data_IF_319617252710
#
_entry.id   IF_319617252710
#
_cell.length_a   1.000
_cell.length_b   1.000
_cell.length_c   1.000
_cell.angle_alpha   90.00
_cell.angle_beta   90.00
_cell.angle_gamma   90.00
#
_symmetry.space_group_name_H-M   'P 1'
#
loop_
_entity.id
_entity.type
_entity.pdbx_description
1 polymer ?
#
# COMPACT_ATOMS: atom_id res chain seq x y z
N UNK A 1 -8.57 -3.93 -10.50
CA UNK A 1 -8.43 -3.12 -9.52
C UNK A 1 -7.97 -2.05 -10.13
N UNK A 2 -7.42 -0.78 -10.27
CA UNK A 2 -6.88 0.63 -10.72
C UNK A 2 -6.04 0.71 -9.64
N UNK A 3 -4.86 0.48 -9.74
CA UNK A 3 -3.75 1.38 -9.12
C UNK A 3 -3.09 2.49 -9.65
N UNK A 4 -2.92 3.24 -8.29
CA UNK A 4 -1.71 4.87 -8.50
C UNK A 4 -0.99 4.27 -9.47
N UNK A 5 -0.59 4.91 -10.15
CA UNK A 5 1.02 4.27 -10.91
C UNK A 5 2.57 5.10 -10.00
N UNK A 6 1.79 6.14 -9.22
CA UNK A 6 3.03 6.14 -8.11
C UNK A 6 2.90 5.63 -7.38
N UNK A 7 3.67 4.71 -6.96
CA UNK A 7 3.38 3.85 -5.54
C UNK A 7 3.89 5.04 -4.03
N UNK A 8 3.93 5.65 -4.15
CA UNK A 8 4.78 6.96 -3.01
C UNK A 8 3.94 7.99 -3.27
N UNK A 9 2.34 8.01 -2.38
CA UNK A 9 1.73 9.04 -2.02
C UNK A 9 2.00 9.96 -1.00
N UNK A 10 3.64 9.65 -0.05
CA UNK A 10 3.87 10.34 0.86
C UNK A 10 5.15 10.41 1.07
N UNK A 11 5.78 11.35 0.88
CA UNK A 11 7.73 11.80 1.00
C UNK A 11 8.26 10.84 2.06
N UNK A 12 7.90 10.55 3.08
CA UNK A 12 8.51 9.89 4.09
C UNK A 12 7.17 8.69 4.61
N UNK A 13 8.14 7.61 5.23
CA UNK A 13 6.75 6.71 5.70
C UNK A 13 6.14 7.20 7.03
N UNK A 14 4.79 6.52 7.11
CA UNK A 14 3.67 7.03 8.14
C UNK A 14 3.03 6.98 8.64
N UNK A 15 2.47 6.89 10.06
CA UNK A 15 1.51 6.11 10.70
C UNK A 15 0.67 6.03 9.86
N UNK A 16 -0.10 4.64 10.60
CA UNK A 16 -1.29 4.40 9.77
C UNK A 16 -2.55 4.97 9.80
N UNK A 17 -2.63 5.87 10.23
CA UNK A 17 -3.89 7.17 10.57
C UNK A 17 -3.62 7.90 9.59
N UNK A 18 -2.04 8.16 9.22
CA UNK A 18 -1.95 9.72 8.18
C UNK A 18 -1.92 8.44 6.54
N UNK A 19 -1.54 7.43 6.80
CA UNK A 19 -1.92 6.70 5.43
C UNK A 19 -3.67 6.49 4.78
N UNK A 20 -4.56 6.67 5.69
CA UNK A 20 -5.63 7.01 5.71
C UNK A 20 -6.17 8.15 5.12
N UNK A 21 -5.47 9.19 5.71
CA UNK A 21 -5.43 10.97 5.27
C UNK A 21 -4.66 11.17 4.33
N UNK A 22 -3.36 10.48 3.85
CA UNK A 22 -3.38 10.74 2.44
C UNK A 22 -4.51 10.05 1.55
N UNK A 23 -4.71 9.46 0.88
CA UNK A 23 -5.51 8.99 0.49
C UNK A 23 -7.28 10.13 0.62
N UNK A 24 -7.57 10.02 1.82
CA UNK A 24 -8.59 11.31 1.98
C UNK A 24 -8.24 12.11 1.21
N UNK A 25 -6.64 12.91 1.26
CA UNK A 25 -6.16 13.94 1.09
C UNK A 25 -6.35 13.93 -0.82
N UNK A 26 -5.94 12.69 -1.42
CA UNK A 26 -5.81 11.98 -2.83
C UNK A 26 -7.16 12.26 -3.45
N UNK A 27 -8.56 12.20 -2.84
CA UNK A 27 -9.64 12.13 -3.39
C UNK A 27 -10.13 13.62 -3.32
N UNK A 28 -9.51 14.37 -2.56
CA UNK A 28 -9.92 16.06 -2.43
C UNK A 28 -9.54 16.37 -3.45
N UNK A 29 -8.38 16.05 -3.96
CA UNK A 29 -7.74 16.88 -5.09
C UNK A 29 -8.30 16.48 -6.48
N UNK A 30 -9.16 15.52 -6.70
CA UNK A 30 -10.09 15.44 -7.78
C UNK A 30 -9.32 14.50 -9.05
N UNK A 31 -8.65 12.98 -8.36
CA UNK A 31 -7.63 12.85 -9.49
C UNK A 31 -8.79 11.54 -9.74
N UNK A 32 -9.86 11.98 -10.25
CA UNK A 32 -10.78 10.76 -11.19
C UNK A 32 -10.73 9.88 -10.71
N UNK A 33 -10.24 9.25 -9.14
CA UNK A 33 -10.89 7.74 -8.76
C UNK A 33 -11.25 8.09 -7.73
N UNK A 34 -11.97 6.89 -6.90
CA UNK A 34 -12.46 7.11 -5.51
C UNK A 34 -11.54 6.14 -5.00
N UNK A 35 -10.42 6.66 -4.39
CA UNK A 35 -8.67 6.13 -3.92
C UNK A 35 -9.19 5.50 -2.25
N UNK A 36 -8.56 4.76 -2.40
CA UNK A 36 -8.69 4.13 -1.08
C UNK A 36 -7.11 3.02 -0.78
N UNK A 37 -6.94 3.16 0.74
CA UNK A 37 -5.70 2.00 0.90
C UNK A 37 -6.04 0.80 0.58
N UNK A 38 -5.44 0.16 0.01
CA UNK A 38 -5.66 -1.50 -0.28
C UNK A 38 -5.55 -1.92 0.65
N UNK A 39 -6.66 -3.31 0.50
CA UNK A 39 -6.51 -4.45 1.76
C UNK A 39 -5.46 -5.14 1.75
N UNK A 40 -4.64 -6.33 2.16
CA UNK A 40 -3.77 -6.91 2.34
C UNK A 40 -3.97 -7.67 1.36
N UNK A 41 -4.91 -8.47 0.45
CA UNK A 41 -5.54 -9.45 -0.45
C UNK A 41 -5.10 -9.24 -1.67
N UNK A 42 -5.40 -7.06 -2.00
CA UNK A 42 -5.08 -6.50 -2.71
C UNK A 42 -3.45 -6.09 -3.03
N UNK A 43 -2.80 -6.01 -2.12
CA UNK A 43 -1.45 -5.86 -2.28
C UNK A 43 -0.69 -7.35 -2.63
N UNK A 44 -1.11 -8.14 -1.96
CA UNK A 44 -0.68 -9.35 -2.41
C UNK A 44 -1.16 -9.81 -3.92
N UNK A 45 -2.14 -9.53 -3.91
CA UNK A 45 -2.27 -9.66 -5.79
C UNK A 45 -1.37 -8.99 -6.72
N UNK A 46 -0.26 -8.53 -6.24
CA UNK A 46 0.34 -8.11 -7.28
C UNK A 46 1.76 -8.17 -7.08
N UNK A 47 2.13 -9.63 -6.43
CA UNK A 47 3.69 -9.83 -5.83
C UNK A 47 3.47 -11.46 -7.20
N UNK A 48 5.00 -11.61 -7.37
CA UNK A 48 5.31 -12.41 -8.62
C UNK A 48 6.07 -13.02 -7.72
N UNK A 49 5.82 -14.55 -7.39
CA UNK A 49 6.83 -14.96 -6.47
C UNK A 49 7.81 -15.66 -7.23
N UNK A 50 8.24 -15.61 -8.77
CA UNK A 50 9.22 -15.80 -9.58
C UNK A 50 10.66 -14.28 -9.20
N UNK A 51 10.34 -12.96 -9.05
CA UNK A 51 11.10 -11.88 -8.61
C UNK A 51 10.90 -11.64 -7.00
N UNK A 52 12.40 -11.11 -6.75
CA UNK A 52 12.12 -9.62 -5.33
C UNK A 52 13.07 -8.60 -5.66
N UNK A 53 12.93 -7.76 -5.00
CA UNK A 53 13.57 -6.43 -4.83
C UNK A 53 13.55 -5.69 -6.16
N UNK A 54 12.11 -5.34 -6.52
CA UNK A 54 10.50 -5.77 -5.91
C UNK A 54 10.17 -7.14 -6.70
N UNK A 55 9.50 -7.79 -5.34
CA UNK A 55 8.71 -9.03 -5.70
C UNK A 55 7.47 -8.79 -6.87
N UNK A 56 7.40 -8.02 -7.92
CA UNK A 56 6.64 -7.49 -8.56
C UNK A 56 6.99 -7.56 -9.65
N UNK A 57 6.20 -8.02 -10.89
CA UNK A 57 6.22 -9.00 -12.46
C UNK A 57 7.19 -7.99 -13.04
N UNK A 58 8.41 -7.88 -13.97
CA UNK A 58 9.37 -7.67 -14.51
C UNK A 58 8.12 -6.43 -15.89
N UNK A 59 8.46 -5.59 -15.65
CA UNK A 59 8.00 -4.77 -16.51
C UNK A 59 6.76 -3.96 -16.23
N UNK A 60 6.69 -3.80 -14.68
CA UNK A 60 5.28 -3.13 -14.18
C UNK A 60 5.57 -2.11 -14.91
N UNK A 61 4.30 -1.35 -14.25
CA UNK A 61 4.19 0.05 -14.98
C UNK A 61 4.14 1.05 -14.08
N UNK A 62 4.25 0.38 -12.83
CA UNK A 62 4.54 1.44 -11.61
C UNK A 62 5.77 2.39 -10.89
N UNK A 63 5.41 3.34 -11.16
CA UNK A 63 6.81 4.43 -10.39
C UNK A 63 6.88 4.45 -9.01
N UNK A 64 8.35 4.90 -8.67
CA UNK A 64 8.12 5.56 -7.26
C UNK A 64 7.87 4.27 -6.25
N UNK A 65 8.11 3.11 -6.63
CA UNK A 65 8.17 1.75 -5.72
C UNK A 65 9.34 1.93 -4.40
N UNK A 66 8.32 1.84 -3.68
CA UNK A 66 9.28 1.19 -2.21
C UNK A 66 8.97 0.10 -1.57
N UNK A 67 9.68 -0.11 -0.79
CA UNK A 67 9.86 -1.60 0.31
C UNK A 67 8.71 -1.93 0.66
N UNK A 68 8.30 -1.03 1.92
CA UNK A 68 7.03 -1.71 3.10
C UNK A 68 5.61 -0.73 2.35
N UNK A 69 4.77 -1.24 2.33
CA UNK A 69 3.53 -0.50 2.37
C UNK A 69 1.94 -1.18 3.29
N UNK A 70 1.48 0.12 3.91
CA UNK A 70 0.39 -0.44 4.53
C UNK A 70 -0.52 -0.75 3.80
N UNK A 71 -1.16 -2.00 4.45
CA UNK A 71 -2.74 -2.40 3.84
C UNK A 71 -3.75 -1.61 4.90
N UNK A 72 -5.11 -1.32 4.78
CA UNK A 72 -6.65 -0.81 5.40
C UNK A 72 -6.63 -2.09 6.07
N UNK A 73 -6.19 -3.51 6.25
CA UNK A 73 -6.44 -5.08 7.07
C UNK A 73 -5.83 -4.31 8.25
N UNK A 74 -6.60 -4.45 9.21
CA UNK A 74 -6.45 -4.09 10.71
C UNK A 74 -6.05 -5.95 11.21
N UNK A 75 -4.94 -6.02 12.14
CA UNK A 75 -4.95 -7.18 12.29
C UNK A 75 -5.89 -8.06 13.67
N UNK A 76 -6.35 -9.04 13.48
CA UNK A 76 -7.36 -9.41 14.20
C UNK A 76 -6.64 -10.36 15.37
N UNK A 77 -5.62 -10.13 15.88
CA UNK A 77 -5.22 -10.50 16.68
C UNK A 77 -4.55 -9.52 17.69
N UNK A 78 -4.04 -8.35 17.28
CA UNK A 78 -4.20 -7.48 17.93
C UNK A 78 -4.40 -5.85 16.93
N UNK A 79 -5.53 -5.44 17.18
CA UNK A 79 -6.28 -4.04 16.39
C UNK A 79 -5.42 -2.86 16.46
N UNK A 80 -4.21 -3.01 17.09
CA UNK A 80 -3.26 -1.94 17.14
C UNK A 80 -2.57 -1.90 16.06
N UNK A 81 -2.61 -2.90 15.62
CA UNK A 81 -1.92 -3.36 14.18
C UNK A 81 -2.35 -3.28 12.99
N UNK A 82 -1.50 -3.03 11.50
CA UNK A 82 -2.51 -3.60 10.97
C UNK A 82 -1.50 -4.39 9.86
N UNK A 83 -2.09 -5.35 8.54
CA UNK A 83 -1.53 -5.86 8.06
C UNK A 83 -1.03 -5.18 6.88
N UNK A 84 0.66 -5.20 6.28
CA UNK A 84 1.61 -4.87 5.59
C UNK A 84 2.28 -5.67 4.48
N UNK A 85 2.49 -5.38 3.16
CA UNK A 85 3.43 -5.80 2.57
C UNK A 85 4.82 -5.56 1.90
N UNK A 86 5.73 -6.62 2.22
CA UNK A 86 7.17 -6.31 1.88
C UNK A 86 7.18 -6.62 0.43
N UNK A 87 7.97 -5.67 0.14
CA UNK A 87 8.07 -5.65 -1.49
C UNK A 87 9.43 -6.53 -1.73
N UNK A 88 9.97 -6.38 -0.99
CA UNK A 88 11.83 -6.94 -1.35
C UNK A 88 11.89 -8.27 -1.31
N UNK A 89 10.55 -9.36 -0.96
CA UNK A 89 10.11 -10.47 -0.87
C UNK A 89 9.01 -11.10 -1.06
N UNK A 90 8.24 -10.04 -1.39
CA UNK A 90 6.10 -10.39 -1.83
C UNK A 90 6.08 -10.91 -0.28
N UNK A 91 6.04 -10.88 1.24
CA UNK A 91 5.73 -10.81 2.00
C UNK A 91 4.85 -10.53 2.83
N UNK A 92 3.74 -11.10 3.47
CA UNK A 92 2.61 -9.97 4.38
C UNK A 92 3.30 -10.13 5.49
N UNK A 93 3.25 -9.26 6.43
CA UNK A 93 3.39 -8.68 7.79
C UNK A 93 2.65 -7.96 8.37
N UNK A 94 3.18 -7.53 9.25
CA UNK A 94 2.24 -6.46 10.67
C UNK A 94 2.79 -5.54 10.90
N UNK A 95 1.99 -4.19 11.22
CA UNK A 95 3.03 -3.52 11.78
C UNK A 95 2.35 -2.71 13.24
N UNK A 96 2.78 -2.05 14.00
CA UNK A 96 2.06 -1.09 14.16
C UNK A 96 1.57 -0.09 14.54
N UNK A 97 0.08 0.25 14.44
CA UNK A 97 -0.74 1.90 13.34
C UNK A 97 0.05 2.92 13.91
N UNK A 98 0.92 3.16 15.52
CA UNK A 98 1.43 4.06 15.97
C UNK A 98 2.59 4.82 15.32
N UNK A 99 3.68 3.51 14.57
CA UNK A 99 4.52 3.76 14.07
C UNK A 99 4.45 4.19 12.65
N UNK A 100 5.76 5.51 12.42
CA UNK A 100 5.68 5.90 10.98
C UNK A 100 6.85 4.78 10.14
N UNK A 101 6.81 3.58 9.88
CA UNK A 101 7.71 2.42 8.90
C UNK A 101 6.86 2.11 7.99
N UNK A 102 5.88 2.90 7.67
CA UNK A 102 5.29 2.22 5.71
C UNK A 102 4.95 3.33 5.37
N UNK A 103 4.83 2.96 4.13
CA UNK A 103 4.57 3.57 2.66
C UNK A 103 2.93 3.60 2.37
N UNK A 104 2.78 4.51 1.27
CA UNK A 104 1.19 4.82 0.96
C UNK A 104 1.16 3.97 -0.39
N UNK A 105 0.86 3.34 -0.72
CA UNK A 105 -0.42 3.49 -2.35
C UNK A 105 -2.01 3.10 -2.41
N UNK A 106 -2.19 4.04 -3.00
CA UNK A 106 -3.69 3.96 -3.52
C UNK A 106 -3.95 2.77 -4.57
N UNK A 107 -5.10 1.76 -4.16
CA UNK A 107 -5.86 1.54 -5.44
C UNK A 107 -7.55 1.99 -5.54
N UNK A 108 -8.29 1.93 -6.39
CA UNK A 108 -9.32 2.45 -6.70
C UNK A 108 -10.14 0.84 -7.33
N UNK A 109 -11.17 0.83 -7.50
CA UNK A 109 -11.64 0.07 -7.66
C UNK A 109 -12.34 0.37 -9.26
N UNK A 110 -12.52 -0.73 -10.62
CA UNK A 110 -12.79 -0.15 -11.78
C UNK A 110 -14.28 -0.79 -11.60
N UNK A 111 -15.20 0.54 -12.46
CA UNK A 111 -16.22 0.64 -13.31
C UNK A 111 -16.82 -0.19 -14.06
#
# INVERSE_FOLDING_TARGET
>A
LLWHRSANLTPQPVVWREALAAVAKLNQAGEGSAWRLPTINELESLVDCAAHSPALPAGHPFADVLDIYWSSSTSLFEPDWAWALYLEKGATGVGQKRFAEFSVWAVATVD
#
